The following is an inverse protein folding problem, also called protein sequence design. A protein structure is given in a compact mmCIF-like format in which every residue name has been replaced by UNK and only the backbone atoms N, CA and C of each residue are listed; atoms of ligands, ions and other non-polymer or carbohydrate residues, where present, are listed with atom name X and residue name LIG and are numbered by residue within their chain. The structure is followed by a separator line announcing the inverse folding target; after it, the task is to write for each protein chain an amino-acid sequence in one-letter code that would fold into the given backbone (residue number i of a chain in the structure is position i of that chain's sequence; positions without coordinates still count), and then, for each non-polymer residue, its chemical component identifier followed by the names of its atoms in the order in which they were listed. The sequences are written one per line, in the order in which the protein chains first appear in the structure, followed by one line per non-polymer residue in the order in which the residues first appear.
data_IF_289264103483
#
_entry.id   IF_289264103483
#
_cell.length_a   1.000
_cell.length_b   1.000
_cell.length_c   1.000
_cell.angle_alpha   90.00
_cell.angle_beta   90.00
_cell.angle_gamma   90.00
#
_symmetry.space_group_name_H-M   'P 1'
#
loop_
_entity.id
_entity.type
_entity.pdbx_description
1 polymer ?
#
# COMPACT_ATOMS: atom_id res chain seq x y z
N UNK A 1 -12.69 37.23 -14.71
CA UNK A 1 -11.78 36.00 -14.90
C UNK A 1 -11.02 35.70 -13.89
N UNK A 2 -10.84 34.07 -13.89
CA UNK A 2 -10.49 33.39 -13.24
C UNK A 2 -9.23 32.74 -13.90
N UNK A 3 -8.26 33.22 -12.65
CA UNK A 3 -6.88 33.14 -13.27
C UNK A 3 -6.62 31.82 -13.42
N UNK A 4 -6.40 31.30 -13.95
CA UNK A 4 -5.81 29.96 -14.25
C UNK A 4 -4.39 29.78 -13.22
N UNK A 5 -5.18 28.79 -12.54
CA UNK A 5 -3.85 28.54 -11.57
C UNK A 5 -2.41 27.17 -12.15
N UNK A 6 -1.50 27.96 -12.44
CA UNK A 6 -0.14 27.08 -12.36
C UNK A 6 -0.14 26.51 -11.47
N UNK A 7 0.03 24.89 -12.37
CA UNK A 7 0.51 24.05 -11.29
C UNK A 7 1.72 24.13 -11.14
N UNK A 8 2.56 24.04 -10.03
CA UNK A 8 4.01 24.02 -9.93
C UNK A 8 4.95 23.70 -10.75
N UNK A 9 6.03 24.40 -11.36
CA UNK A 9 6.58 23.90 -12.40
C UNK A 9 7.57 22.92 -12.00
N UNK A 10 7.73 21.73 -12.63
CA UNK A 10 8.93 20.27 -12.18
C UNK A 10 10.27 20.99 -12.31
N UNK A 11 11.04 21.03 -11.50
CA UNK A 11 12.20 21.05 -11.10
C UNK A 11 13.11 20.14 -12.10
N UNK A 12 14.09 20.97 -13.23
CA UNK A 12 14.74 20.55 -14.05
C UNK A 12 15.76 19.63 -13.41
N UNK A 13 15.38 18.23 -12.73
CA UNK A 13 16.25 17.28 -12.64
C UNK A 13 16.72 16.35 -13.58
N UNK A 14 17.94 16.02 -13.62
CA UNK A 14 18.14 14.94 -14.60
C UNK A 14 17.95 13.02 -13.91
N UNK A 15 17.56 12.88 -15.37
CA UNK A 15 17.50 11.04 -14.70
C UNK A 15 17.98 10.64 -13.69
N UNK A 16 19.32 10.74 -13.11
CA UNK A 16 20.21 10.33 -12.36
C UNK A 16 19.33 10.56 -10.98
N UNK A 17 19.65 12.25 -10.81
CA UNK A 17 18.71 12.54 -9.59
C UNK A 17 17.30 11.93 -9.86
N UNK A 18 16.81 12.18 -10.66
CA UNK A 18 15.32 11.21 -10.08
C UNK A 18 15.08 10.00 -9.80
N UNK A 19 16.34 9.43 -9.73
CA UNK A 19 16.38 7.77 -9.31
C UNK A 19 16.42 8.41 -7.73
N UNK A 20 17.83 9.33 -7.75
CA UNK A 20 17.61 9.33 -6.20
C UNK A 20 16.55 10.02 -5.55
N UNK A 21 16.05 10.60 -5.68
CA UNK A 21 14.29 10.84 -5.22
C UNK A 21 13.43 9.85 -5.26
N UNK A 22 13.06 9.06 -6.15
CA UNK A 22 12.59 7.79 -6.29
C UNK A 22 13.00 6.66 -5.24
N UNK A 23 14.39 6.65 -5.00
CA UNK A 23 14.88 6.05 -4.11
C UNK A 23 14.63 6.77 -2.68
N UNK A 24 14.57 7.97 -2.15
CA UNK A 24 14.09 8.11 -0.75
C UNK A 24 13.03 8.39 -0.63
N UNK A 25 11.84 8.42 -1.68
CA UNK A 25 10.48 8.31 -1.31
C UNK A 25 9.72 6.67 -1.18
N UNK A 26 10.85 5.84 -1.69
CA UNK A 26 11.01 4.45 -1.67
C UNK A 26 11.35 4.25 0.18
N UNK A 27 12.28 5.30 0.03
CA UNK A 27 12.54 4.46 1.67
C UNK A 27 12.16 5.66 2.81
N UNK A 28 11.00 6.43 2.67
CA UNK A 28 10.30 6.79 3.41
C UNK A 28 8.71 5.79 2.90
N UNK A 29 8.44 5.42 2.02
CA UNK A 29 7.75 4.38 1.87
C UNK A 29 7.76 3.09 3.12
N UNK A 30 8.84 3.00 2.68
CA UNK A 30 9.46 1.62 4.11
C UNK A 30 9.73 1.68 5.77
N UNK A 31 10.08 3.35 5.56
CA UNK A 31 10.32 3.76 6.86
C UNK A 31 8.26 3.76 7.83
N UNK A 32 6.82 4.23 6.71
CA UNK A 32 5.81 4.34 7.01
C UNK A 32 5.53 2.68 7.39
N UNK A 33 5.68 1.97 6.23
CA UNK A 33 5.35 0.33 6.39
C UNK A 33 6.11 0.01 7.96
N UNK A 34 7.19 0.12 8.23
CA UNK A 34 7.60 -0.62 9.26
C UNK A 34 6.59 0.07 10.63
N UNK A 35 6.46 1.59 10.75
CA UNK A 35 5.82 2.13 11.77
C UNK A 35 4.31 1.05 11.69
N UNK A 36 3.80 0.43 11.15
CA UNK A 36 2.49 -0.74 11.20
C UNK A 36 2.97 -1.19 12.09
N UNK A 37 4.07 -2.28 12.12
CA UNK A 37 4.51 -3.02 12.62
C UNK A 37 5.03 -2.89 14.27
N UNK A 38 5.71 -1.91 14.04
CA UNK A 38 6.67 -0.89 15.38
C UNK A 38 6.29 0.16 15.90
N UNK A 39 6.60 -0.13 16.80
CA UNK A 39 6.35 1.56 17.61
C UNK A 39 6.91 2.74 17.20
N UNK A 40 7.01 3.47 17.13
CA UNK A 40 8.06 4.84 16.90
C UNK A 40 9.28 4.72 17.69
N UNK A 41 8.91 4.48 19.06
CA UNK A 41 9.46 3.71 19.79
C UNK A 41 11.09 3.29 19.36
N UNK A 42 10.51 1.99 19.27
CA UNK A 42 10.61 0.73 19.06
C UNK A 42 12.42 0.72 18.54
N UNK A 43 13.51 -0.16 18.86
CA UNK A 43 14.49 -0.06 18.00
C UNK A 43 14.48 -0.52 16.49
N UNK A 44 14.11 -1.63 16.08
CA UNK A 44 13.78 -2.07 14.71
C UNK A 44 13.25 -0.86 13.62
N UNK A 45 12.78 0.41 14.39
CA UNK A 45 11.84 1.13 13.85
C UNK A 45 13.09 2.36 13.36
N UNK A 46 13.99 2.47 14.64
CA UNK A 46 14.56 3.71 14.30
C UNK A 46 15.98 2.94 14.12
N UNK A 47 16.26 1.86 13.91
CA UNK A 47 17.57 1.42 13.37
C UNK A 47 17.05 1.54 11.38
N UNK A 48 15.57 1.49 11.28
CA UNK A 48 15.02 1.19 9.77
C UNK A 48 15.11 2.70 9.51
N UNK A 49 14.62 3.30 10.10
CA UNK A 49 14.96 4.68 9.53
C UNK A 49 16.66 5.60 9.77
N UNK A 50 17.08 5.13 10.57
CA UNK A 50 19.03 5.81 10.40
C UNK A 50 19.69 4.82 9.23
N UNK A 51 19.38 3.57 8.59
CA UNK A 51 19.87 2.91 7.77
C UNK A 51 19.31 3.57 6.36
N UNK A 52 18.12 4.30 5.99
CA UNK A 52 17.50 4.67 5.14
C UNK A 52 18.12 6.42 4.85
N UNK A 53 19.12 7.18 6.31
CA UNK A 53 18.83 8.07 6.28
C UNK A 53 20.22 8.98 4.92
N UNK A 54 20.77 7.78 4.28
CA UNK A 54 21.71 8.05 3.19
C UNK A 54 20.93 8.63 1.87
N UNK A 55 19.89 7.31 1.20
CA UNK A 55 18.97 7.88 0.47
C UNK A 55 18.45 9.28 0.69
N UNK A 56 18.35 9.71 1.71
CA UNK A 56 17.87 11.16 1.44
C UNK A 56 19.10 12.27 1.44
N UNK A 57 20.05 12.19 2.12
CA UNK A 57 20.78 12.89 1.35
C UNK A 57 21.47 12.91 0.52
N UNK A 58 21.77 11.75 -0.63
CA UNK A 58 21.73 11.62 -1.96
C UNK A 58 20.83 12.81 -2.52
N UNK A 59 19.68 12.05 -2.16
CA UNK A 59 18.36 13.02 -3.09
C UNK A 59 18.62 14.56 -2.85
N UNK A 60 18.77 14.75 -1.38
CA UNK A 60 19.03 16.23 -1.41
C UNK A 60 20.26 16.75 -1.85
N UNK A 61 21.16 16.29 -2.08
CA UNK A 61 22.18 16.85 -2.40
C UNK A 61 22.47 18.00 -3.86
N UNK A 62 22.47 18.97 -3.37
CA UNK A 62 22.67 19.85 -4.46
C UNK A 62 21.35 20.54 -4.75
N UNK A 63 20.21 20.47 -3.92
CA UNK A 63 18.90 20.36 -3.89
C UNK A 63 18.79 21.70 -2.81
N UNK A 64 17.51 22.57 -2.73
CA UNK A 64 16.94 23.31 -1.86
C UNK A 64 15.58 22.38 -1.03
N UNK A 65 15.50 21.37 -1.67
CA UNK A 65 14.59 19.82 -1.16
C UNK A 65 14.08 19.44 -2.13
N UNK A 66 13.23 18.17 -1.47
CA UNK A 66 12.28 17.59 -3.07
C UNK A 66 11.02 18.00 -2.13
N UNK A 67 9.93 18.65 -2.93
CA UNK A 67 8.45 18.98 -3.18
C UNK A 67 7.80 17.76 -3.34
N UNK A 68 7.31 16.59 -2.62
CA UNK A 68 6.39 15.84 -2.61
C UNK A 68 4.82 15.96 -2.78
N UNK A 69 4.11 16.04 -3.77
CA UNK A 69 2.44 16.27 -3.78
C UNK A 69 1.80 14.60 -3.97
N UNK A 70 0.82 15.05 -2.99
CA UNK A 70 0.10 13.73 -2.65
C UNK A 70 -1.43 14.12 -3.77
N UNK A 71 -1.84 13.09 -4.77
CA UNK A 71 -2.85 13.46 -5.44
C UNK A 71 -3.17 12.55 -6.14
N UNK A 72 -5.11 11.74 -5.95
CA UNK A 72 -5.42 10.64 -6.35
C UNK A 72 -4.80 9.60 -6.69
N UNK A 73 -4.16 9.14 -4.81
CA UNK A 73 -3.29 7.94 -4.99
C UNK A 73 -1.62 7.72 -5.75
N UNK A 74 -1.71 9.15 -6.16
CA UNK A 74 -0.26 9.64 -6.87
C UNK A 74 1.22 10.43 -5.79
N UNK A 75 2.35 9.91 -6.18
CA UNK A 75 3.11 10.89 -5.09
C UNK A 75 4.14 11.42 -6.66
N UNK A 76 3.95 13.21 -6.57
CA UNK A 76 4.38 13.61 -7.78
C UNK A 76 5.72 14.61 -7.09
N UNK A 77 6.48 14.48 -8.03
CA UNK A 77 7.42 15.73 -7.85
C UNK A 77 7.10 16.97 -8.95
N UNK A 78 7.02 17.61 -8.27
CA UNK A 78 6.36 18.81 -9.01
C UNK A 78 5.36 18.30 -10.03
N UNK A 79 5.52 18.16 -11.42
CA UNK A 79 4.27 17.56 -12.36
C UNK A 79 4.49 16.04 -12.51
N UNK A 80 5.58 15.96 -11.97
CA UNK A 80 6.00 14.61 -12.47
C UNK A 80 5.62 13.05 -11.50
N UNK A 81 4.66 12.55 -11.89
CA UNK A 81 4.66 10.91 -11.08
C UNK A 81 5.42 10.35 -10.93
N UNK A 82 6.19 9.97 -9.84
CA UNK A 82 6.93 9.11 -9.55
C UNK A 82 5.73 7.55 -9.43
N UNK A 83 7.25 7.13 -10.64
CA UNK A 83 6.13 5.36 -9.92
C UNK A 83 4.59 5.47 -10.47
N UNK A 84 4.59 5.38 -11.44
CA UNK A 84 2.83 5.20 -11.62
C UNK A 84 2.52 3.69 -11.50
N UNK A 85 1.42 3.43 -10.30
CA UNK A 85 1.59 1.50 -10.59
C UNK A 85 1.43 1.74 -9.24
N UNK A 86 2.64 2.00 -8.74
CA UNK A 86 3.39 1.80 -7.80
C UNK A 86 2.42 1.22 -6.06
N UNK A 87 2.09 0.63 -5.71
CA UNK A 87 0.96 0.08 -5.17
C UNK A 87 1.59 0.92 -3.32
N UNK A 88 3.08 0.73 -3.88
CA UNK A 88 3.71 0.91 -2.24
C UNK A 88 3.25 3.17 -2.24
N UNK A 89 3.53 3.19 -3.57
CA UNK A 89 3.35 5.01 -3.08
C UNK A 89 1.90 5.50 -3.10
N UNK A 90 0.62 4.24 -3.90
CA UNK A 90 0.08 4.68 -3.78
C UNK A 90 -0.73 5.04 -2.14
N UNK A 91 -0.20 4.12 -1.23
CA UNK A 91 -0.40 3.67 0.26
C UNK A 91 -0.05 5.02 1.07
N UNK A 92 1.13 5.66 0.64
CA UNK A 92 1.83 6.24 1.22
C UNK A 92 0.75 7.77 0.48
N UNK A 93 0.45 7.85 -0.53
CA UNK A 93 -0.15 8.68 -1.06
C UNK A 93 -1.64 8.88 -0.32
N UNK A 94 -2.11 7.96 -0.22
CA UNK A 94 -3.31 7.66 0.74
C UNK A 94 -3.47 8.27 2.12
N UNK A 95 -2.46 7.77 2.51
CA UNK A 95 -2.03 8.11 4.33
C UNK A 95 -1.78 9.32 4.27
N UNK A 96 -1.47 10.14 3.89
CA UNK A 96 -1.04 12.19 3.70
C UNK A 96 -2.50 12.30 3.76
N UNK A 97 -3.20 12.06 2.28
CA UNK A 97 -4.54 12.59 1.70
C UNK A 97 -5.64 12.22 3.30
N UNK A 98 -5.56 11.21 3.52
CA UNK A 98 -6.31 10.94 4.65
C UNK A 98 -5.78 12.00 5.50
N UNK A 99 -4.91 12.51 6.35
CA UNK A 99 -4.29 12.71 7.45
C UNK A 99 -4.61 14.33 6.87
N UNK A 100 -4.92 14.39 5.50
CA UNK A 100 -5.49 16.10 5.21
C UNK A 100 -4.32 16.70 4.62
N UNK A 101 -3.29 15.76 4.55
CA UNK A 101 -1.71 16.66 3.68
C UNK A 101 -1.83 16.62 2.22
N UNK A 102 -1.48 17.52 1.59
CA UNK A 102 -1.62 17.61 0.41
C UNK A 102 -0.80 17.34 -0.95
N UNK A 103 0.65 17.62 0.22
CA UNK A 103 1.88 17.58 -0.37
C UNK A 103 2.95 17.92 1.38
N UNK A 104 4.27 17.67 1.26
CA UNK A 104 5.00 18.23 1.74
C UNK A 104 6.80 18.29 1.22
N UNK A 105 7.32 19.24 1.43
CA UNK A 105 9.09 19.52 1.15
C UNK A 105 9.83 19.02 1.99
N UNK A 106 10.81 18.20 2.00
CA UNK A 106 12.17 17.58 2.64
C UNK A 106 12.65 18.26 2.28
N UNK A 107 13.47 18.80 3.20
CA UNK A 107 14.98 19.85 2.62
C UNK A 107 16.49 19.63 3.67
N UNK A 108 17.52 19.99 2.71
CA UNK A 108 18.60 19.77 3.25
C UNK A 108 18.68 20.27 4.81
N UNK A 109 19.31 18.71 5.19
CA UNK A 109 19.31 19.31 7.26
C UNK A 109 18.81 17.87 7.90
N UNK A 110 17.68 17.41 6.92
CA UNK A 110 16.59 16.57 7.88
C UNK A 110 17.33 15.42 8.43
N UNK A 111 17.06 15.03 9.74
CA UNK A 111 17.53 14.49 10.42
C UNK A 111 16.74 12.80 10.62
N UNK A 112 17.35 12.01 11.47
CA UNK A 112 16.12 10.84 11.74
C UNK A 112 15.59 11.19 12.74
N UNK A 113 15.56 11.81 13.48
CA UNK A 113 14.54 12.38 14.51
C UNK A 113 13.78 13.27 14.05
N UNK A 114 13.90 13.76 12.89
CA UNK A 114 12.81 14.80 12.40
C UNK A 114 11.87 14.06 11.31
N UNK A 115 12.69 12.34 10.51
CA UNK A 115 11.48 11.64 9.89
C UNK A 115 10.85 10.78 10.87
N UNK A 116 11.25 10.24 12.34
CA UNK A 116 10.41 9.23 13.15
C UNK A 116 9.38 10.90 13.35
N UNK A 117 9.66 11.88 13.94
CA UNK A 117 8.63 12.67 14.20
C UNK A 117 7.74 12.94 13.61
N UNK A 118 7.87 12.76 11.81
CA UNK A 118 7.04 12.89 10.99
C UNK A 118 6.11 11.68 11.03
N UNK A 119 6.80 10.72 10.97
CA UNK A 119 5.56 9.30 10.92
C UNK A 119 5.28 9.35 12.05
N UNK A 120 5.09 10.04 13.28
CA UNK A 120 4.48 9.81 14.65
C UNK A 120 3.66 10.40 14.49
N UNK A 121 3.55 12.41 14.14
CA UNK A 121 2.49 12.52 13.72
C UNK A 121 1.80 12.30 12.85
N UNK A 122 1.91 11.76 11.49
CA UNK A 122 1.24 11.17 10.46
C UNK A 122 0.15 10.18 11.51
N UNK A 123 0.80 9.12 11.87
CA UNK A 123 0.32 7.81 12.26
C UNK A 123 -0.73 7.85 13.68
N UNK A 124 -0.24 8.62 14.79
CA UNK A 124 -0.99 8.85 15.96
C UNK A 124 -1.38 10.31 15.92
N UNK A 125 -1.26 11.54 15.17
CA UNK A 125 -2.27 12.17 15.57
C UNK A 125 -2.46 12.93 14.35
N UNK A 126 -3.29 12.02 13.46
CA UNK A 126 -3.75 12.90 12.32
C UNK A 126 -5.33 13.75 12.70
N UNK A 127 -5.84 13.16 14.02
CA UNK A 127 -7.19 14.05 14.24
C UNK A 127 -6.41 15.70 14.67
N UNK A 128 -5.38 15.86 14.76
CA UNK A 128 -4.62 17.05 15.26
C UNK A 128 -3.90 17.71 14.02
N UNK A 129 -3.68 16.78 13.36
CA UNK A 129 -3.10 17.53 11.64
C UNK A 129 -4.63 18.13 11.20
N UNK A 130 -5.82 17.69 10.99
CA UNK A 130 -6.80 17.97 10.18
C UNK A 130 -7.45 19.36 11.28
N UNK A 131 -6.90 19.61 12.98
CA UNK A 131 -7.61 20.73 13.29
C UNK A 131 -6.73 21.76 13.23
N UNK A 132 -4.67 21.56 13.17
CA UNK A 132 -4.09 22.70 13.36
C UNK A 132 -3.29 22.82 12.30
N UNK A 133 -3.13 21.73 11.44
CA UNK A 133 -2.11 21.39 10.26
C UNK A 133 -0.66 20.69 10.50
N UNK A 134 -0.56 20.14 9.62
CA UNK A 134 0.89 19.57 9.84
C UNK A 134 2.06 20.57 10.26
N UNK A 135 1.89 21.61 9.66
CA UNK A 135 2.86 23.01 9.59
C UNK A 135 3.04 23.55 11.36
N UNK A 136 1.88 23.09 11.84
CA UNK A 136 1.95 23.78 13.34
C UNK A 136 2.50 22.74 14.87
N UNK A 137 2.08 21.97 13.95
CA UNK A 137 2.44 20.31 14.68
C UNK A 137 4.35 20.42 14.64
N UNK A 138 4.64 20.15 13.46
CA UNK A 138 6.03 20.26 12.81
C UNK A 138 6.90 21.31 13.74
N UNK A 139 6.53 22.42 13.61
CA UNK A 139 7.11 23.61 14.57
C UNK A 139 6.96 23.51 16.03
N UNK A 140 6.23 22.84 16.17
CA UNK A 140 5.86 22.72 18.12
C UNK A 140 7.25 21.34 18.67
N UNK A 141 7.26 20.74 17.55
CA UNK A 141 7.81 19.44 17.49
C UNK A 141 9.46 20.26 17.16
N UNK A 142 9.94 21.32 17.30
CA UNK A 142 11.10 22.06 16.37
C UNK A 142 11.92 21.31 15.08
N UNK A 143 10.82 21.28 14.45
CA UNK A 143 11.08 20.57 12.55
C UNK A 143 10.71 21.93 11.64
N UNK A 144 12.22 22.38 11.30
CA UNK A 144 11.87 22.80 10.12
C UNK A 144 12.53 22.64 8.91
N UNK A 145 13.44 21.67 8.64
CA UNK A 145 13.24 21.10 7.94
C UNK A 145 12.23 20.20 7.00
N UNK A 146 11.02 20.45 7.36
CA UNK A 146 10.27 19.46 6.75
C UNK A 146 9.06 20.70 6.33
N UNK A 147 8.75 20.84 5.80
CA UNK A 147 7.23 22.13 4.95
C UNK A 147 6.13 21.21 4.65
N UNK A 148 5.06 21.67 4.93
CA UNK A 148 3.61 21.14 4.26
C UNK A 148 3.47 22.13 3.36
N UNK A 149 3.04 21.68 2.50
CA UNK A 149 2.05 22.60 1.01
C UNK A 149 0.46 21.85 1.26
N UNK A 150 -0.12 23.11 1.41
CA UNK A 150 -1.24 23.26 1.41
C UNK A 150 -1.82 23.18 -0.04
N UNK A 151 -2.17 22.40 -0.88
CA UNK A 151 -3.52 22.36 -1.70
C UNK A 151 -4.41 23.78 -1.19
N UNK A 152 -4.67 25.17 -1.70
CA UNK A 152 -6.11 25.72 -1.66
C UNK A 152 -6.61 24.85 -2.35
N UNK A 153 -7.18 24.08 -1.52
CA UNK A 153 -8.44 23.04 -2.02
C UNK A 153 -9.21 23.68 -2.58
N UNK A 154 -9.71 24.00 -4.05
CA UNK A 154 -11.20 25.17 -4.49
C UNK A 154 -12.40 24.38 -3.60
N UNK A 155 -13.00 25.57 -3.05
CA UNK A 155 -14.39 25.81 -2.45
C UNK A 155 -15.16 24.72 -3.59
N UNK A 156 -15.84 24.03 -3.85
CA UNK A 156 -16.66 23.51 -4.83
C UNK A 156 -18.11 23.95 -4.08
N UNK A 157 -18.13 24.99 -4.56
CA UNK A 157 -19.43 25.93 -4.08
C UNK A 157 -19.99 25.49 -5.37
N UNK A 158 -21.62 24.77 -5.31
CA UNK A 158 -22.45 24.31 -5.94
C UNK A 158 -22.95 25.53 -6.85
N UNK A 159 -22.09 25.80 -8.28
CA UNK A 159 -22.91 26.89 -9.27
C UNK A 159 -23.85 26.00 -10.02
N UNK A 160 -24.67 26.70 -9.81
CA UNK A 160 -26.16 26.43 -10.73
C UNK A 160 -26.17 26.81 -12.16
N UNK A 161 -26.35 25.96 -13.04
CA UNK A 161 -26.76 26.27 -14.00
C UNK A 161 -26.77 28.05 -14.81
N UNK A 162 -26.35 28.42 -15.09
CA UNK A 162 -26.16 29.96 -16.13
C UNK A 162 -25.64 29.49 -17.78
N UNK A 163 -26.86 29.04 -18.72
CA UNK A 163 -26.82 28.90 -19.90
C UNK A 163 -26.28 30.36 -20.57
N UNK A 164 -25.40 30.34 -21.62
CA UNK A 164 -25.49 31.27 -22.69
C UNK A 164 -24.30 29.91 -23.90
N UNK A 165 -24.93 30.16 -25.15
CA UNK A 165 -24.97 29.01 -26.32
C UNK A 165 -24.31 30.30 -27.24
N UNK A 166 -23.70 29.47 -28.41
CA UNK A 166 -23.40 29.75 -29.65
C UNK A 166 -22.16 30.50 -29.91
N UNK A 167 -21.30 30.06 -30.86
CA UNK A 167 -21.26 29.43 -32.28
C UNK A 167 -19.67 28.70 -32.90
N UNK A 168 -19.91 27.64 -33.45
CA UNK A 168 -18.93 27.88 -34.78
C UNK A 168 -17.61 28.26 -34.66
N UNK A 169 -16.95 27.40 -35.45
CA UNK A 169 -15.99 27.32 -36.70
C UNK A 169 -15.20 26.07 -36.95
N UNK A 170 -14.50 25.94 -37.96
CA UNK A 170 -14.02 24.57 -38.84
C UNK A 170 -12.84 24.43 -38.63
N UNK A 171 -12.19 23.21 -38.96
CA UNK A 171 -11.15 22.69 -39.94
C UNK A 171 -9.65 22.85 -39.10
N UNK A 172 -8.54 22.17 -39.14
CA UNK A 172 -8.61 21.19 -40.79
C UNK A 172 -7.55 19.89 -40.61
N UNK A 173 -7.54 19.51 -41.09
CA UNK A 173 -6.56 17.47 -41.52
C UNK A 173 -5.04 18.57 -41.85
N UNK A 174 -4.12 17.67 -41.45
CA UNK A 174 -2.25 17.98 -41.58
C UNK A 174 -1.66 16.47 -41.06
N UNK A 175 -2.00 15.84 -42.24
CA UNK A 175 -0.89 14.66 -41.87
C UNK A 175 0.40 14.85 -42.72
N UNK A 176 0.80 14.31 -41.56
CA UNK A 176 3.23 14.10 -41.35
C UNK A 176 3.78 12.99 -40.70
N UNK A 177 3.67 11.82 -41.01
CA UNK A 177 4.59 10.41 -40.72
C UNK A 177 5.82 11.20 -39.53
N UNK A 178 5.56 9.92 -39.37
CA UNK A 178 6.87 9.42 -38.11
C UNK A 178 7.73 9.04 -38.63
N UNK A 179 9.08 8.70 -37.39
CA UNK A 179 9.98 7.58 -37.54
C UNK A 179 11.07 8.36 -36.18
N UNK A 180 11.12 7.77 -35.49
CA UNK A 180 11.78 6.10 -34.78
C UNK A 180 11.48 5.95 -33.21
N UNK A 181 11.16 5.29 -32.93
CA UNK A 181 11.23 4.75 -31.48
C UNK A 181 10.48 3.00 -31.73
N UNK A 182 12.01 2.10 -31.44
CA UNK A 182 11.81 0.41 -31.13
C UNK A 182 10.89 0.38 -29.91
N UNK A 183 10.28 -0.56 -30.32
CA UNK A 183 9.20 -1.27 -29.42
C UNK A 183 9.92 -1.84 -28.12
N UNK A 184 9.06 -1.96 -27.10
CA UNK A 184 9.21 -2.78 -26.26
C UNK A 184 8.45 -3.44 -26.05
N UNK A 185 8.12 -5.16 -26.50
CA UNK A 185 7.51 -6.07 -25.88
C UNK A 185 6.39 -5.77 -24.72
N UNK A 186 5.21 -6.45 -25.24
CA UNK A 186 4.42 -7.33 -24.50
C UNK A 186 2.84 -7.64 -25.36
N UNK A 187 3.03 -8.00 -26.42
CA UNK A 187 1.56 -7.74 -27.56
C UNK A 187 1.34 -9.93 -27.34
N UNK A 188 0.56 -10.17 -27.05
CA UNK A 188 -0.26 -11.14 -27.35
C UNK A 188 -1.51 -11.05 -27.73
N UNK A 189 -1.71 -10.97 -29.25
CA UNK A 189 -2.90 -10.82 -29.95
C UNK A 189 -2.98 -12.30 -30.29
N UNK A 190 -4.81 -12.69 -30.17
CA UNK A 190 -5.76 -13.38 -30.67
C UNK A 190 -6.93 -12.69 -31.44
N UNK A 191 -6.92 -12.67 -32.88
CA UNK A 191 -7.53 -12.40 -33.54
C UNK A 191 -9.01 -13.37 -34.05
N UNK A 192 -9.85 -12.32 -33.70
CA UNK A 192 -10.99 -12.24 -34.49
C UNK A 192 -11.69 -13.79 -34.96
N UNK A 193 -13.28 -13.54 -35.04
CA UNK A 193 -14.41 -14.12 -35.78
C UNK A 193 -15.37 -14.75 -35.48
N UNK A 194 -16.31 -14.77 -35.10
CA UNK A 194 -17.55 -14.93 -35.95
C UNK A 194 -18.84 -14.92 -35.15
N UNK A 195 -19.49 -13.64 -34.99
CA UNK A 195 -21.27 -13.27 -35.45
C UNK A 195 -22.06 -14.21 -34.41
N UNK A 196 -22.58 -13.65 -33.49
CA UNK A 196 -24.29 -13.16 -34.30
C UNK A 196 -24.54 -11.38 -33.41
N UNK A 197 -25.37 -10.29 -33.54
CA UNK A 197 -26.37 -9.40 -33.63
C UNK A 197 -26.30 -9.48 -32.06
N UNK A 198 -26.40 -8.36 -31.01
CA UNK A 198 -26.46 -7.16 -31.12
C UNK A 198 -26.48 -6.31 -29.59
N UNK A 199 -25.75 -4.97 -29.57
CA UNK A 199 -25.47 -4.21 -28.93
C UNK A 199 -24.96 -2.93 -29.40
N UNK A 200 -24.02 -2.69 -30.03
CA UNK A 200 -23.44 -1.46 -30.85
C UNK A 200 -23.99 -0.49 -30.61
N UNK A 201 -23.47 0.36 -29.32
CA UNK A 201 -23.45 1.53 -29.20
C UNK A 201 -22.83 1.99 -27.78
N UNK A 202 -22.14 1.34 -27.40
CA UNK A 202 -21.56 1.81 -26.18
C UNK A 202 -20.31 1.50 -26.13
N UNK A 203 -19.56 2.27 -26.70
CA UNK A 203 -17.81 2.34 -26.89
C UNK A 203 -17.29 1.67 -25.49
N UNK A 204 -16.72 1.18 -26.20
CA UNK A 204 -15.80 0.00 -24.54
C UNK A 204 -14.47 0.61 -24.87
N UNK A 205 -14.58 2.10 -24.47
CA UNK A 205 -13.46 3.21 -23.91
C UNK A 205 -13.33 3.81 -22.32
N UNK A 206 -14.29 2.96 -21.73
CA UNK A 206 -14.71 3.49 -20.37
C UNK A 206 -13.71 2.75 -18.81
N UNK A 207 -12.42 2.70 -19.51
CA UNK A 207 -11.79 1.62 -18.34
C UNK A 207 -11.54 2.87 -17.30
N UNK A 208 -11.91 4.08 -17.02
CA UNK A 208 -11.31 5.31 -16.17
C UNK A 208 -12.38 6.15 -15.41
N UNK A 209 -13.95 5.79 -15.75
CA UNK A 209 -15.04 6.85 -14.81
C UNK A 209 -15.65 5.75 -14.01
N UNK A 210 -15.53 6.54 -13.08
CA UNK A 210 -16.06 6.24 -11.31
C UNK A 210 -17.48 5.72 -11.68
N UNK A 211 -17.67 4.69 -10.90
CA UNK A 211 -19.48 4.38 -10.71
C UNK A 211 -20.26 4.91 -10.82
N UNK A 212 -19.64 6.50 -9.81
CA UNK A 212 -20.97 7.55 -10.29
C UNK A 212 -20.96 7.84 -11.27
N UNK A 213 -20.13 8.19 -12.11
CA UNK A 213 -20.23 9.17 -13.69
C UNK A 213 -20.87 8.03 -13.97
N UNK A 214 -20.54 6.61 -14.41
CA UNK A 214 -21.72 5.97 -15.15
C UNK A 214 -22.68 5.83 -14.75
N UNK A 215 -23.54 5.61 -13.16
CA UNK A 215 -24.94 6.14 -12.81
C UNK A 215 -25.19 7.44 -13.41
N UNK A 216 -24.53 8.43 -12.78
CA UNK A 216 -25.57 9.73 -13.31
C UNK A 216 -25.38 9.67 -15.24
N UNK A 217 -24.78 8.88 -16.14
CA UNK A 217 -24.89 9.10 -17.60
C UNK A 217 -25.92 7.95 -18.12
N UNK A 218 -26.47 6.74 -16.79
CA UNK A 218 -27.20 6.10 -16.95
C UNK A 218 -28.74 6.83 -16.56
N UNK A 219 -28.79 8.06 -15.49
CA UNK A 219 -29.80 8.47 -15.39
C UNK A 219 -29.95 9.95 -15.98
N UNK A 220 -28.94 10.35 -16.71
CA UNK A 220 -28.72 11.06 -17.82
C UNK A 220 -29.75 10.57 -19.28
N UNK A 221 -29.37 9.49 -19.25
CA UNK A 221 -30.37 8.72 -20.55
C UNK A 221 -32.00 8.48 -20.15
N UNK A 222 -32.48 8.41 -18.83
CA UNK A 222 -33.47 8.28 -18.45
C UNK A 222 -34.27 10.02 -18.19
N UNK A 223 -33.27 11.08 -17.85
CA UNK A 223 -33.59 12.54 -18.52
C UNK A 223 -33.98 12.41 -19.30
N UNK A 224 -33.21 12.26 -20.51
CA UNK A 224 -33.31 12.56 -22.12
C UNK A 224 -34.77 11.76 -22.74
N UNK A 225 -35.36 10.50 -21.97
CA UNK A 225 -36.36 9.89 -22.20
C UNK A 225 -35.65 8.79 -22.94
N UNK A 226 -34.44 8.86 -23.70
CA UNK A 226 -33.56 7.62 -24.32
C UNK A 226 -33.97 6.31 -24.02
N UNK A 227 -33.90 5.94 -22.89
CA UNK A 227 -33.94 5.07 -22.47
C UNK A 227 -35.14 4.41 -20.97
N UNK A 228 -35.53 3.32 -21.04
CA UNK A 228 -36.97 2.89 -19.85
C UNK A 228 -36.31 3.01 -18.51
N UNK A 229 -36.98 3.66 -17.03
CA UNK A 229 -36.38 3.51 -15.97
C UNK A 229 -36.38 1.89 -15.48
N UNK A 230 -36.71 0.82 -15.71
CA UNK A 230 -36.44 -0.49 -16.08
C UNK A 230 -35.55 -1.15 -16.54
N UNK A 231 -34.47 -0.40 -18.01
CA UNK A 231 -33.79 -0.49 -18.34
C UNK A 231 -32.52 -0.26 -18.28
N UNK A 232 -32.87 1.30 -17.73
CA UNK A 232 -31.83 2.05 -16.93
C UNK A 232 -30.91 1.40 -15.09
N UNK A 233 -32.56 0.51 -14.32
CA UNK A 233 -32.26 -0.14 -13.17
C UNK A 233 -31.52 -1.30 -13.81
N UNK A 234 -32.02 -1.78 -14.34
CA UNK A 234 -31.14 -3.37 -14.63
C UNK A 234 -29.53 -2.86 -15.48
N UNK A 235 -29.21 -2.02 -15.89
CA UNK A 235 -27.64 -1.89 -16.39
C UNK A 235 -27.18 -1.22 -14.83
N UNK A 236 -27.69 -0.42 -14.35
CA UNK A 236 -27.04 -0.08 -13.02
C UNK A 236 -26.67 -1.28 -12.33
N UNK A 237 -27.88 -2.20 -12.34
CA UNK A 237 -27.73 -3.28 -11.23
C UNK A 237 -26.48 -4.26 -11.71
N UNK A 238 -26.56 -4.56 -13.04
CA UNK A 238 -25.75 -5.42 -13.90
C UNK A 238 -24.09 -5.05 -13.28
N UNK A 239 -24.14 -3.41 -14.04
CA UNK A 239 -22.75 -3.09 -13.64
C UNK A 239 -22.04 -2.77 -12.03
N UNK A 240 -23.12 -2.70 -11.24
CA UNK A 240 -22.58 -2.89 -9.86
C UNK A 240 -22.80 -3.82 -9.64
N UNK A 241 -23.72 -5.58 -10.06
CA UNK A 241 -22.57 -6.95 -9.27
C UNK A 241 -21.51 -7.29 -10.18
N UNK A 242 -21.32 -6.66 -11.28
CA UNK A 242 -20.13 -6.47 -12.25
C UNK A 242 -19.02 -6.60 -11.45
N UNK A 243 -18.61 -5.01 -10.89
CA UNK A 243 -17.70 -4.46 -10.07
C UNK A 243 -17.73 -5.10 -8.24
N UNK A 244 -18.63 -5.77 -7.98
CA UNK A 244 -18.91 -6.49 -6.87
C UNK A 244 -17.52 -7.28 -7.12
N UNK A 245 -18.29 -7.82 -7.74
CA UNK A 245 -17.42 -9.02 -8.15
C UNK A 245 -15.99 -9.32 -8.83
N UNK A 246 -15.57 -8.29 -9.47
CA UNK A 246 -14.29 -7.69 -10.01
C UNK A 246 -13.25 -7.08 -8.78
N UNK A 247 -13.99 -6.91 -7.50
CA UNK A 247 -13.21 -6.22 -6.85
C UNK A 247 -13.09 -7.02 -5.43
N UNK A 248 -14.40 -8.78 -5.71
CA UNK A 248 -13.62 -9.30 -4.60
C UNK A 248 -12.91 -10.54 -4.96
N UNK A 249 -12.71 -10.48 -6.56
CA UNK A 249 -11.55 -10.95 -7.38
C UNK A 249 -10.28 -10.84 -7.14
N UNK A 250 -10.16 -9.03 -6.73
CA UNK A 250 -8.88 -8.63 -6.56
C UNK A 250 -8.90 -9.05 -5.28
N UNK A 251 -9.71 -9.06 -4.21
CA UNK A 251 -9.32 -8.99 -2.80
C UNK A 251 -8.80 -10.52 -2.40
N UNK A 252 -9.34 -11.65 -3.10
CA UNK A 252 -9.09 -13.09 -3.14
C UNK A 252 -7.78 -13.04 -3.82
N UNK A 253 -7.50 -12.54 -4.79
CA UNK A 253 -5.86 -12.58 -5.22
C UNK A 253 -5.05 -12.19 -4.34
N UNK A 254 -5.64 -10.98 -3.87
CA UNK A 254 -4.29 -10.09 -2.64
C UNK A 254 -4.20 -11.48 -1.34
N UNK A 255 -5.62 -11.80 -1.01
CA UNK A 255 -5.26 -12.66 0.24
C UNK A 255 -4.80 -14.19 -0.38
N UNK A 256 -4.74 -14.34 -1.54
CA UNK A 256 -3.98 -15.56 -1.46
C UNK A 256 -2.71 -15.58 -1.75
N UNK A 257 -2.21 -14.22 -2.22
CA UNK A 257 -0.63 -14.05 -2.51
C UNK A 257 -0.05 -13.38 -0.85
N UNK A 258 -1.15 -13.16 -0.16
CA UNK A 258 -0.75 -12.77 1.35
C UNK A 258 -0.18 -14.26 2.10
N UNK A 259 -0.99 -14.92 1.77
CA UNK A 259 -1.49 -16.67 2.88
C UNK A 259 -0.10 -17.31 1.67
N UNK A 260 -0.04 -17.34 0.81
CA UNK A 260 1.37 -17.58 -0.09
C UNK A 260 2.97 -17.16 0.59
N UNK A 261 2.73 -15.55 0.34
CA UNK A 261 4.20 -15.57 1.61
C UNK A 261 4.41 -15.68 2.51
N UNK A 262 3.10 -15.77 3.56
CA UNK A 262 3.29 -16.00 5.00
C UNK A 262 3.42 -17.43 4.86
N UNK A 263 3.34 -18.22 4.06
CA UNK A 263 3.51 -19.85 3.75
C UNK A 263 5.38 -19.88 3.47
N UNK A 264 5.35 -19.47 2.26
CA UNK A 264 7.06 -19.14 1.91
C UNK A 264 8.25 -18.90 3.76
N UNK A 265 7.20 -17.59 3.96
CA UNK A 265 8.67 -17.32 5.33
C UNK A 265 8.64 -18.41 6.32
N UNK A 266 7.40 -19.35 6.28
CA UNK A 266 6.93 -20.35 7.79
C UNK A 266 7.74 -21.16 7.24
N UNK A 267 7.93 -21.91 5.65
CA UNK A 267 8.93 -22.80 5.41
C UNK A 267 10.36 -23.14 5.72
N UNK A 268 10.51 -21.30 5.04
CA UNK A 268 11.96 -20.62 5.22
C UNK A 268 12.78 -20.99 6.67
N UNK A 269 12.01 -20.42 7.33
CA UNK A 269 12.42 -20.45 9.11
C UNK A 269 12.58 -21.48 9.45
N UNK A 270 11.85 -22.36 9.32
CA UNK A 270 11.39 -24.25 9.31
C UNK A 270 12.78 -25.17 9.00
N UNK A 271 13.18 -24.00 7.95
CA UNK A 271 14.44 -25.55 7.03
C UNK A 271 15.47 -24.40 7.88
N UNK A 272 15.45 -22.88 8.17
CA UNK A 272 17.09 -22.41 9.10
C UNK A 272 17.53 -22.99 9.93
N UNK A 273 15.78 -23.44 10.92
CA UNK A 273 16.14 -23.64 11.91
C UNK A 273 16.86 -25.09 11.97
N UNK A 274 16.14 -26.02 11.18
CA UNK A 274 16.51 -26.88 10.42
C UNK A 274 17.78 -27.72 10.61
N UNK A 275 18.55 -26.36 9.29
CA UNK A 275 20.04 -26.32 9.27
C UNK A 275 20.69 -26.31 10.16
N UNK A 276 20.55 -25.66 11.36
CA UNK A 276 21.05 -25.22 12.67
C UNK A 276 20.94 -26.55 13.65
N UNK A 277 20.28 -27.61 13.06
CA UNK A 277 20.09 -28.79 13.78
C UNK A 277 19.00 -28.45 14.92
N UNK A 278 18.25 -27.28 14.79
CA UNK A 278 17.35 -27.45 15.94
C UNK A 278 16.08 -28.07 15.78
N UNK A 279 14.91 -28.72 16.28
CA UNK A 279 14.04 -29.37 15.78
C UNK A 279 13.07 -27.99 15.89
N UNK A 280 11.88 -28.07 14.99
CA UNK A 280 11.08 -26.54 15.32
C UNK A 280 9.56 -26.92 14.81
N UNK A 281 8.92 -26.51 15.79
CA UNK A 281 7.37 -26.79 15.74
C UNK A 281 6.52 -24.83 15.95
N UNK A 282 5.49 -24.71 14.96
CA UNK A 282 4.63 -23.84 15.24
C UNK A 282 3.56 -24.41 15.46
N UNK A 283 3.11 -23.81 16.33
CA UNK A 283 1.80 -24.22 17.17
C UNK A 283 0.96 -23.11 17.16
N UNK A 284 -0.89 -23.40 17.34
CA UNK A 284 -1.56 -21.88 17.91
C UNK A 284 -1.88 -22.30 19.23
N UNK A 285 -2.61 -21.67 19.72
CA UNK A 285 -3.14 -21.44 21.07
C UNK A 285 -4.12 -22.80 21.93
N UNK A 286 -4.45 -23.28 20.77
CA UNK A 286 -5.16 -24.64 20.89
C UNK A 286 -4.02 -26.32 21.48
N UNK A 287 -3.00 -25.62 20.77
CA UNK A 287 -1.98 -26.71 20.63
C UNK A 287 -1.81 -27.32 19.46
N UNK A 288 -2.49 -27.36 18.57
CA UNK A 288 -2.56 -27.30 17.10
C UNK A 288 -1.05 -27.61 16.44
N UNK A 289 -0.61 -28.19 16.06
CA UNK A 289 0.74 -27.97 15.34
C UNK A 289 0.39 -27.85 13.73
N UNK A 290 0.37 -25.88 13.50
CA UNK A 290 0.64 -26.03 12.53
C UNK A 290 1.43 -26.23 11.18
N UNK A 291 2.58 -26.23 11.77
CA UNK A 291 3.88 -27.05 11.00
C UNK A 291 5.26 -26.98 11.86
N UNK A 292 5.97 -27.74 10.88
CA UNK A 292 7.30 -28.26 12.01
C UNK A 292 8.14 -29.41 10.86
N UNK A 293 9.25 -28.99 11.28
CA UNK A 293 10.55 -29.28 10.60
C UNK A 293 11.12 -30.86 10.58
N UNK A 294 11.60 -31.29 9.90
CA UNK A 294 12.29 -32.66 9.75
C UNK A 294 12.66 -33.25 10.98
N UNK A 295 13.44 -32.36 11.69
CA UNK A 295 13.83 -32.86 13.31
C UNK A 295 13.38 -32.87 13.82
N UNK A 296 12.16 -31.75 14.17
CA UNK A 296 11.13 -32.11 15.18
C UNK A 296 9.73 -33.09 14.56
N UNK A 297 9.68 -33.27 13.93
CA UNK A 297 8.28 -34.71 13.17
C UNK A 297 9.60 -35.61 13.64
N UNK A 298 10.99 -35.81 13.34
CA UNK A 298 11.45 -37.04 14.11
C UNK A 298 11.65 -37.33 15.45
N UNK A 299 11.57 -36.14 16.19
CA UNK A 299 11.37 -35.60 17.89
C UNK A 299 10.03 -36.15 18.21
N UNK A 300 9.11 -35.72 17.48
CA UNK A 300 7.34 -35.56 17.84
C UNK A 300 6.87 -36.49 17.31
N UNK A 301 7.04 -36.86 16.29
CA UNK A 301 6.18 -37.75 15.43
C UNK A 301 5.24 -36.89 14.29
N UNK A 302 4.24 -37.05 13.75
CA UNK A 302 4.00 -36.94 13.00
C UNK A 302 2.22 -36.44 13.47
N UNK A 303 2.55 -35.74 15.48
CA UNK A 303 1.21 -35.02 15.88
C UNK A 303 0.64 -33.85 15.33
N UNK A 304 -0.60 -34.22 15.02
CA UNK A 304 -1.33 -32.85 14.28
C UNK A 304 -1.94 -32.08 15.23
N UNK A 305 -1.89 -32.36 16.53
CA UNK A 305 -2.30 -32.04 18.07
C UNK A 305 -1.25 -32.55 19.14
N UNK A 306 -0.26 -31.52 20.03
CA UNK A 306 0.40 -31.60 21.19
C UNK A 306 -0.86 -32.60 22.38
N UNK A 307 -0.21 -33.52 22.98
CA UNK A 307 -0.25 -34.66 23.80
C UNK A 307 -1.20 -33.91 25.29
N UNK A 308 -2.17 -33.60 25.68
CA UNK A 308 -2.15 -33.40 27.34
C UNK A 308 -1.67 -33.85 28.15
N UNK A 309 -0.89 -33.31 29.32
CA UNK A 309 -0.34 -33.46 30.32
C UNK A 309 1.34 -33.70 29.99
N UNK A 310 2.07 -33.61 28.58
CA UNK A 310 3.31 -33.77 28.18
C UNK A 310 4.22 -32.42 28.76
N UNK A 311 5.48 -32.79 29.01
CA UNK A 311 6.59 -31.73 29.46
C UNK A 311 6.52 -30.86 28.59
N UNK A 312 6.28 -31.18 27.03
CA UNK A 312 6.11 -29.68 26.14
C UNK A 312 4.77 -29.00 26.32
N UNK A 313 3.33 -29.22 26.62
CA UNK A 313 2.42 -28.74 27.15
C UNK A 313 2.66 -28.16 28.07
N UNK A 314 3.60 -28.58 28.95
CA UNK A 314 3.40 -27.89 30.67
C UNK A 314 4.45 -26.80 30.16
N UNK A 315 5.40 -26.96 29.74
CA UNK A 315 6.49 -25.47 29.29
C UNK A 315 5.43 -24.25 28.39
N UNK A 316 5.09 -24.85 27.49
CA UNK A 316 4.32 -24.03 26.62
C UNK A 316 2.91 -23.47 27.68
N UNK A 317 2.41 -24.07 28.63
CA UNK A 317 1.79 -23.53 29.42
C UNK A 317 2.05 -22.46 30.48
N UNK A 318 3.52 -22.64 30.92
CA UNK A 318 4.36 -21.66 32.07
C UNK A 318 4.66 -20.38 31.38
N UNK A 319 4.62 -20.26 29.56
CA UNK A 319 5.31 -19.38 29.15
C UNK A 319 6.53 -18.53 29.52
N UNK A 320 7.42 -19.31 29.93
CA UNK A 320 8.75 -19.14 29.81
C UNK A 320 9.41 -18.96 28.78
N UNK A 321 10.62 -18.62 28.41
CA UNK A 321 11.14 -18.45 27.16
C UNK A 321 11.97 -19.70 27.05
N UNK A 322 12.42 -20.46 28.28
CA UNK A 322 13.31 -21.12 28.24
C UNK A 322 13.35 -22.02 29.21
N UNK A 323 12.94 -23.67 28.76
CA UNK A 323 13.21 -24.07 29.92
C UNK A 323 14.05 -25.69 29.44
N UNK A 324 14.67 -26.44 30.32
CA UNK A 324 14.99 -28.07 29.71
C UNK A 324 13.99 -28.86 30.13
N UNK A 325 13.25 -29.51 29.16
CA UNK A 325 12.11 -30.32 29.14
C UNK A 325 12.61 -31.91 28.70
N UNK A 326 11.82 -33.11 29.53
CA UNK A 326 12.11 -34.49 28.52
C UNK A 326 10.85 -34.44 27.66
N UNK A 327 11.14 -34.96 26.57
CA UNK A 327 10.45 -35.43 25.33
C UNK A 327 10.90 -37.18 25.28
N UNK A 328 10.37 -37.76 25.33
CA UNK A 328 10.77 -39.46 25.03
C UNK A 328 12.31 -40.11 26.21
N UNK A 329 12.10 -39.38 27.16
CA UNK A 329 12.94 -39.80 27.50
C UNK A 329 14.33 -39.50 27.41
N UNK A 330 14.43 -38.04 26.58
CA UNK A 330 15.63 -37.34 26.58
C UNK A 330 15.18 -35.80 26.43
N UNK A 331 16.49 -35.28 27.64
CA UNK A 331 16.38 -34.17 27.82
C UNK A 331 16.66 -33.15 26.88
N UNK A 332 15.81 -31.54 26.06
CA UNK A 332 15.71 -31.25 25.48
C UNK A 332 15.86 -29.57 25.85
N UNK A 333 16.32 -28.69 25.32
CA UNK A 333 16.65 -27.07 25.99
C UNK A 333 15.59 -26.38 24.61
N UNK A 334 14.29 -26.12 25.29
CA UNK A 334 13.08 -25.85 24.64
C UNK A 334 13.09 -24.31 24.48
N UNK A 335 13.20 -23.52 23.72
CA UNK A 335 12.87 -21.92 23.23
C UNK A 335 11.34 -21.56 22.86
N UNK A 336 11.01 -20.80 23.30
CA UNK A 336 9.41 -20.69 22.91
C UNK A 336 9.66 -19.06 22.80
N UNK A 337 8.59 -18.77 21.55
CA UNK A 337 8.58 -17.62 21.15
C UNK A 337 7.37 -17.61 20.92
N UNK A 338 6.43 -16.67 21.52
CA UNK A 338 5.01 -16.29 21.20
C UNK A 338 4.55 -14.55 20.75
N UNK A 339 3.76 -14.72 19.55
CA UNK A 339 3.24 -13.91 18.73
C UNK A 339 1.85 -13.67 19.26
N UNK A 340 1.42 -12.34 19.28
CA UNK A 340 -0.23 -12.57 19.37
C UNK A 340 -0.62 -11.65 18.57
N UNK A 341 -1.19 -12.02 18.01
CA UNK A 341 -2.58 -11.34 16.90
C UNK A 341 -3.44 -10.08 17.70
N UNK A 342 -2.83 -8.46 17.58
CA UNK A 342 -3.86 -7.76 18.08
C UNK A 342 -5.17 -8.23 17.69
N UNK A 343 -5.60 -8.45 16.92
CA UNK A 343 -7.36 -8.39 16.39
C UNK A 343 -8.08 -9.62 16.81
N UNK A 344 -7.81 -10.75 17.06
CA UNK A 344 -8.02 -11.73 17.94
C UNK A 344 -7.82 -12.31 18.94
N UNK A 345 -6.63 -12.01 19.22
CA UNK A 345 -5.79 -12.45 20.79
C UNK A 345 -5.51 -13.06 20.67
N UNK A 346 -5.41 -14.19 19.14
CA UNK A 346 -4.82 -15.53 19.01
C UNK A 346 -3.26 -15.54 19.47
N UNK A 347 -2.58 -16.37 19.95
CA UNK A 347 -1.52 -17.00 19.80
C UNK A 347 -0.88 -18.10 18.84
N UNK A 348 0.17 -17.55 18.48
CA UNK A 348 1.25 -18.25 17.64
C UNK A 348 2.11 -18.55 17.95
N UNK A 349 2.81 -19.69 18.42
CA UNK A 349 3.91 -19.88 19.18
C UNK A 349 4.56 -20.92 17.84
N UNK A 350 6.18 -20.50 18.47
CA UNK A 350 7.55 -20.93 17.55
C UNK A 350 8.22 -21.44 18.94
N UNK A 351 8.39 -23.10 19.21
CA UNK A 351 8.83 -23.81 19.41
C UNK A 351 10.23 -24.34 18.93
N UNK A 352 11.45 -24.16 19.30
CA UNK A 352 12.23 -25.07 19.26
C UNK A 352 13.45 -25.85 20.34
N UNK A 353 13.39 -26.96 19.89
CA UNK A 353 14.44 -27.89 20.62
C UNK A 353 15.66 -28.28 20.24
N UNK A 354 16.82 -28.00 20.99
CA UNK A 354 18.43 -28.09 20.93
C UNK A 354 18.51 -29.19 21.31
#
# INVERSE_FOLDING_TARGET
MPRSKKMPETPRLTPEKTAEVVSAVRALCVIFNTSLTYDTHHQVFRNAVEERMPLFGAALEGTSGIPLYFIDGHVQLGSLSLEPGSSLFQKLSERFLLAGISGISIHPGVSAKDLIRLVELVVSHANEIAKHGLQQLLAKAGIQTIVEHRAKTQDVRPVSSRRKSTSNQQGTQGDVRAEHAIPSTWDVGASEANRVFTLENYDASYTTKTFRDFVSGAIGALSRKEADFREVADIISTEFQHRINEKLEVVQREHERKVRLVTSMRDLVLHELEVMHLAALIIDSHLNVLACNQTGREILGNATRLETGTSLESFIGSQVERQVIDINGISHEAHLLTSVLRETGEKIMLVSLE
#
